data_IF_233412860392
#
_entry.id   IF_233412860392
#
_cell.length_a   1.000
_cell.length_b   1.000
_cell.length_c   1.000
_cell.angle_alpha   90.00
_cell.angle_beta   90.00
_cell.angle_gamma   90.00
#
_symmetry.space_group_name_H-M   'P 1'
#
loop_
_entity.id
_entity.type
_entity.pdbx_description
1 polymer ?
#
# COMPACT_ATOMS: atom_id res chain seq x y z
N UNK A 1 -18.50 -13.74 -20.05
CA UNK A 1 -18.76 -12.72 -20.12
C UNK A 1 -19.00 -11.96 -19.20
N UNK A 2 -18.61 -11.98 -17.91
CA UNK A 2 -18.94 -11.70 -16.88
C UNK A 2 -19.54 -9.54 -16.68
N UNK A 3 -20.52 -9.12 -16.66
CA UNK A 3 -21.07 -8.17 -17.08
C UNK A 3 -19.94 -7.23 -15.10
N UNK A 4 -18.99 -6.41 -15.89
CA UNK A 4 -18.19 -5.87 -15.05
C UNK A 4 -19.40 -4.48 -14.62
N UNK A 5 -19.86 -4.39 -13.12
CA UNK A 5 -20.82 -3.40 -12.94
C UNK A 5 -19.62 -2.27 -12.70
N UNK A 6 -19.44 -1.05 -13.24
CA UNK A 6 -18.62 0.16 -13.12
C UNK A 6 -19.34 0.54 -11.39
N UNK A 7 -20.05 0.55 -11.15
CA UNK A 7 -20.59 1.07 -9.71
C UNK A 7 -19.32 0.48 -8.82
N UNK A 8 -18.85 -0.33 -8.48
CA UNK A 8 -17.77 -1.17 -7.97
C UNK A 8 -16.44 -0.80 -7.66
N UNK A 9 -16.20 0.26 -6.92
CA UNK A 9 -14.85 0.63 -6.40
C UNK A 9 -14.05 -0.76 -6.18
N UNK A 10 -13.24 -1.01 -6.77
CA UNK A 10 -12.09 -2.20 -7.17
C UNK A 10 -11.51 -1.07 -5.79
N UNK A 11 -10.14 -2.14 -5.01
CA UNK A 11 -9.70 -2.37 -4.36
C UNK A 11 -7.89 -1.85 -4.84
N UNK A 12 -7.33 -0.82 -4.00
CA UNK A 12 -6.17 -0.16 -4.52
C UNK A 12 -5.03 -0.65 -4.31
N UNK A 13 -4.18 -1.20 -5.04
CA UNK A 13 -2.99 -1.82 -4.27
C UNK A 13 -1.86 -0.74 -4.96
N UNK A 14 -1.60 0.11 -4.12
CA UNK A 14 0.27 0.93 -4.47
C UNK A 14 0.93 0.37 -4.80
N UNK A 15 2.12 0.45 -6.05
CA UNK A 15 3.38 0.12 -6.26
C UNK A 15 4.68 0.78 -6.20
N UNK A 16 5.59 1.09 -5.87
CA UNK A 16 6.33 1.81 -6.05
C UNK A 16 7.21 1.51 -7.39
N UNK A 17 7.41 2.69 -7.82
CA UNK A 17 7.96 2.69 -8.90
C UNK A 17 9.79 2.30 -8.94
N UNK A 18 10.01 2.22 -10.18
CA UNK A 18 11.79 1.57 -10.70
C UNK A 18 11.69 2.57 -11.59
N UNK A 19 13.42 2.98 -11.53
CA UNK A 19 13.58 4.56 -12.47
C UNK A 19 14.66 3.91 -13.32
N UNK A 20 14.33 4.36 -14.25
CA UNK A 20 15.51 4.65 -15.37
C UNK A 20 15.61 5.72 -16.02
N UNK A 21 16.93 6.07 -16.70
CA UNK A 21 17.18 7.39 -17.47
C UNK A 21 16.79 6.86 -18.85
N UNK A 22 15.94 7.57 -19.16
CA UNK A 22 15.48 7.49 -20.96
C UNK A 22 15.60 9.11 -21.71
N UNK A 23 16.89 8.97 -22.53
CA UNK A 23 16.97 10.48 -23.08
C UNK A 23 17.71 11.55 -22.29
N UNK A 24 18.23 11.23 -21.24
CA UNK A 24 18.76 12.23 -20.23
C UNK A 24 17.88 12.75 -19.35
N UNK A 25 16.73 11.97 -19.19
CA UNK A 25 15.40 12.21 -18.31
C UNK A 25 14.77 10.73 -17.56
N UNK A 26 14.79 11.13 -16.31
CA UNK A 26 14.14 10.22 -15.18
C UNK A 26 12.80 9.82 -15.48
N UNK A 27 12.41 8.25 -15.38
CA UNK A 27 11.04 8.16 -15.79
C UNK A 27 11.11 6.83 -15.14
N UNK A 28 10.33 6.91 -14.20
CA UNK A 28 9.34 6.09 -13.49
C UNK A 28 8.54 5.55 -13.65
N UNK A 29 8.80 3.64 -13.64
CA UNK A 29 8.43 2.94 -14.12
C UNK A 29 8.11 1.30 -13.62
N UNK A 30 6.82 0.40 -14.00
CA UNK A 30 6.86 -1.03 -13.08
C UNK A 30 6.90 -1.96 -13.96
N UNK A 31 7.10 -3.20 -14.14
CA UNK A 31 7.85 -3.99 -15.17
C UNK A 31 5.65 -4.70 -15.53
N UNK A 32 5.74 -4.63 -16.42
CA UNK A 32 3.88 -5.21 -16.79
C UNK A 32 3.04 -6.74 -16.21
N UNK A 33 4.25 -7.15 -16.06
CA UNK A 33 3.88 -8.45 -15.20
C UNK A 33 2.85 -8.60 -13.97
N UNK A 34 3.60 -7.43 -13.21
CA UNK A 34 3.31 -6.63 -12.02
C UNK A 34 1.73 -6.15 -12.17
N UNK A 35 2.04 -4.91 -13.13
CA UNK A 35 0.40 -4.64 -13.41
C UNK A 35 -0.51 -5.55 -13.82
N UNK A 36 -0.77 -6.38 -14.81
CA UNK A 36 -1.30 -7.55 -15.49
C UNK A 36 -1.57 -8.51 -14.69
N UNK A 37 -1.05 -8.71 -13.89
CA UNK A 37 -1.12 -9.87 -12.63
C UNK A 37 -2.62 -8.91 -11.54
N UNK A 38 -2.24 -7.99 -11.50
CA UNK A 38 -3.33 -7.40 -10.23
C UNK A 38 -4.33 -6.85 -10.69
N UNK A 39 -4.25 -6.00 -11.89
CA UNK A 39 -5.51 -6.60 -13.05
C UNK A 39 -6.34 -7.29 -12.87
N UNK A 40 -5.87 -9.14 -13.53
CA UNK A 40 -6.37 -9.83 -13.50
C UNK A 40 -7.15 -10.17 -12.89
N UNK A 41 -6.70 -10.12 -11.49
CA UNK A 41 -7.14 -10.75 -9.96
C UNK A 41 -8.20 -9.59 -9.68
N UNK A 42 -8.89 -8.44 -9.96
CA UNK A 42 -9.42 -7.92 -9.83
C UNK A 42 -9.06 -6.25 -8.81
N UNK A 43 -7.86 -5.95 -8.75
CA UNK A 43 -7.62 -5.06 -7.90
C UNK A 43 -6.87 -3.89 -9.05
N UNK A 44 -6.53 -2.68 -8.29
CA UNK A 44 -6.43 -1.29 -9.58
C UNK A 44 -4.94 -0.87 -8.83
N UNK A 45 -3.61 -1.41 -10.01
CA UNK A 45 -2.29 -0.81 -9.11
C UNK A 45 -2.40 0.76 -9.51
N UNK A 46 -1.96 1.10 -8.44
CA UNK A 46 -1.56 2.88 -8.32
C UNK A 46 -0.15 2.93 -8.20
N UNK A 47 0.93 3.65 -9.04
CA UNK A 47 1.90 3.65 -9.02
C UNK A 47 2.42 5.14 -8.12
N UNK A 48 2.97 4.40 -7.07
CA UNK A 48 3.75 5.90 -6.38
C UNK A 48 5.18 6.49 -6.63
N UNK A 49 5.06 7.34 -7.54
CA UNK A 49 6.16 7.66 -8.40
C UNK A 49 7.64 8.00 -6.91
N UNK A 50 8.87 7.75 -7.29
CA UNK A 50 9.82 7.78 -6.48
C UNK A 50 10.60 9.44 -6.27
N UNK A 51 9.67 10.28 -6.15
CA UNK A 51 9.82 11.70 -5.59
C UNK A 51 10.02 12.14 -4.61
N UNK A 52 11.43 13.46 -4.20
CA UNK A 52 11.44 13.25 -2.92
C UNK A 52 9.98 14.13 -2.51
N UNK A 53 9.90 13.58 -0.79
CA UNK A 53 8.88 13.89 -0.08
C UNK A 53 7.17 13.30 -0.08
N UNK A 54 7.88 12.44 -1.39
CA UNK A 54 6.67 11.27 -1.71
C UNK A 54 6.06 10.84 -0.23
N UNK A 55 7.28 9.92 0.39
CA UNK A 55 6.96 9.02 1.62
C UNK A 55 6.37 10.08 2.97
N UNK A 56 6.50 11.63 3.13
CA UNK A 56 5.82 12.40 3.50
C UNK A 56 3.99 12.47 3.58
N UNK A 57 3.65 12.15 1.84
CA UNK A 57 2.76 12.50 1.43
C UNK A 57 1.62 10.81 1.38
N UNK A 58 2.48 9.58 1.95
CA UNK A 58 1.56 8.74 2.09
C UNK A 58 0.02 8.40 2.53
N UNK A 59 -0.20 9.04 3.76
CA UNK A 59 -1.52 9.53 3.72
C UNK A 59 -2.33 9.83 2.81
N UNK A 60 -2.09 10.56 1.53
CA UNK A 60 -2.94 10.97 0.63
C UNK A 60 -3.11 10.40 -0.57
N UNK A 61 -2.14 8.98 -0.40
CA UNK A 61 -3.05 7.36 -1.06
C UNK A 61 -4.25 7.14 -0.95
N UNK A 62 -4.50 7.05 0.44
CA UNK A 62 -5.88 6.76 1.39
C UNK A 62 -6.92 6.53 0.52
N UNK A 63 -7.83 5.91 0.46
CA UNK A 63 -7.90 4.19 1.15
C UNK A 63 -6.77 3.53 0.52
N UNK A 64 -5.86 3.03 1.32
CA UNK A 64 -4.33 2.29 0.86
C UNK A 64 -5.35 0.48 0.92
N UNK A 65 -5.07 -0.39 0.04
CA UNK A 65 -6.26 -1.82 0.54
C UNK A 65 -5.12 -2.76 0.27
N UNK A 66 -3.55 -2.56 -0.35
CA UNK A 66 -2.93 -3.50 -0.69
C UNK A 66 -1.46 -2.43 -0.62
N UNK A 67 -0.32 -3.25 -0.89
CA UNK A 67 0.69 -2.82 -0.84
C UNK A 67 1.68 -3.76 -1.71
N UNK A 68 2.45 -3.67 -3.01
CA UNK A 68 3.39 -4.46 -3.96
C UNK A 68 4.37 -3.68 -4.02
N UNK A 69 5.24 -4.21 -3.38
CA UNK A 69 7.29 -3.53 -3.67
C UNK A 69 8.07 -4.30 -4.43
N UNK A 70 8.22 -4.23 -5.65
CA UNK A 70 9.25 -4.87 -6.62
C UNK A 70 9.88 -4.68 -6.61
N UNK A 71 11.16 -5.54 -7.53
CA UNK A 71 12.39 -5.31 -7.72
C UNK A 71 13.35 -3.89 -7.64
N UNK A 72 14.32 -3.64 -7.35
CA UNK A 72 14.99 -2.45 -7.51
C UNK A 72 17.22 -2.62 -7.22
N UNK A 73 17.12 -1.55 -6.57
CA UNK A 73 18.42 -1.39 -6.63
C UNK A 73 18.54 -1.74 -5.40
N UNK A 74 20.07 -1.84 -4.24
CA UNK A 74 20.14 -2.31 -3.39
C UNK A 74 19.75 -1.37 -2.17
N UNK A 75 19.23 -1.75 -0.68
CA UNK A 75 18.58 -1.47 0.24
C UNK A 75 20.23 -0.39 0.70
N UNK A 76 19.75 0.99 1.12
CA UNK A 76 21.20 1.36 2.02
C UNK A 76 21.91 0.51 3.34
N UNK A 77 22.89 0.04 3.55
CA UNK A 77 23.47 -0.80 4.35
C UNK A 77 23.43 -0.28 5.86
N UNK A 78 23.52 1.11 5.69
CA UNK A 78 23.30 1.62 7.21
C UNK A 78 21.84 1.49 7.96
N UNK A 79 20.79 0.75 7.03
CA UNK A 79 19.36 0.72 7.61
C UNK A 79 19.42 -0.72 7.98
N UNK A 80 20.35 -1.63 7.57
CA UNK A 80 20.09 -2.86 8.24
C UNK A 80 21.67 -3.15 9.22
N UNK A 81 22.84 -2.56 8.72
CA UNK A 81 23.64 -3.29 9.76
C UNK A 81 24.36 -2.07 11.29
N UNK A 82 24.37 -2.11 11.74
CA UNK A 82 25.00 -1.15 13.20
C UNK A 82 26.52 -1.37 13.30
N UNK A 83 27.09 -2.27 12.27
CA UNK A 83 28.53 -2.56 12.61
C UNK A 83 29.41 -3.32 11.12
N UNK A 84 30.46 -2.95 10.99
CA UNK A 84 31.22 -2.71 9.25
C UNK A 84 30.89 -3.60 9.05
N UNK A 85 30.53 -4.27 7.69
CA UNK A 85 30.24 -5.68 6.56
C UNK A 85 31.29 -5.88 6.88
N UNK A 86 31.52 -7.36 7.35
CA UNK A 86 32.95 -8.06 7.48
C UNK A 86 33.38 -8.39 5.45
N UNK A 87 33.77 -7.24 5.09
CA UNK A 87 34.02 -7.28 3.71
C UNK A 87 34.79 -6.10 3.52
N UNK A 88 36.14 -6.36 3.40
CA UNK A 88 37.41 -5.39 3.04
C UNK A 88 36.40 -4.27 2.11
N UNK A 89 37.70 -2.95 2.32
CA UNK A 89 36.96 -1.76 1.14
C UNK A 89 37.32 -2.46 -0.61
N UNK A 90 38.32 -3.57 -0.90
CA UNK A 90 38.43 -4.22 -1.77
C UNK A 90 37.71 -4.93 -2.73
N UNK A 91 36.68 -5.51 -1.73
CA UNK A 91 35.60 -6.53 -1.89
C UNK A 91 34.60 -5.51 -2.35
N UNK A 92 34.11 -4.41 -1.47
CA UNK A 92 33.19 -3.38 -1.88
C UNK A 92 33.10 -3.11 -2.79
N UNK A 93 34.34 -2.40 -3.40
CA UNK A 93 34.60 -1.82 -4.59
C UNK A 93 34.57 -2.82 -5.72
N UNK A 94 34.99 -4.02 -6.38
CA UNK A 94 34.67 -5.36 -6.50
C UNK A 94 33.22 -5.36 -6.48
N UNK A 95 32.10 -5.21 -5.55
CA UNK A 95 30.91 -5.46 -5.71
C UNK A 95 30.48 -4.72 -6.30
N UNK A 96 30.76 -3.43 -6.61
CA UNK A 96 30.28 -1.99 -7.12
C UNK A 96 30.50 -2.34 -8.65
N UNK A 97 32.00 -2.87 -8.98
CA UNK A 97 32.27 -2.70 -10.38
C UNK A 97 31.70 -3.93 -10.85
N UNK A 98 31.30 -5.03 -10.21
CA UNK A 98 30.57 -6.22 -10.62
C UNK A 98 28.92 -5.75 -10.98
N UNK A 99 28.22 -5.28 -9.91
CA UNK A 99 26.75 -4.98 -9.70
C UNK A 99 26.57 -3.53 -10.03
N UNK A 100 27.05 -2.93 -11.48
CA UNK A 100 27.12 -1.91 -11.17
C UNK A 100 25.88 -0.98 -11.78
N UNK A 101 24.83 -1.72 -11.91
CA UNK A 101 23.27 -1.29 -12.40
C UNK A 101 22.58 -1.62 -11.16
N UNK A 102 23.53 -1.99 -9.98
CA UNK A 102 22.18 -2.47 -9.03
C UNK A 102 22.70 -1.64 -7.69
N UNK A 103 24.03 -1.22 -7.58
CA UNK A 103 24.81 -1.08 -6.34
C UNK A 103 24.42 0.35 -6.12
N UNK A 104 23.45 1.30 -6.36
CA UNK A 104 23.26 2.75 -6.92
C UNK A 104 22.07 2.94 -5.76
N UNK A 105 22.31 3.37 -4.61
CA UNK A 105 21.76 3.56 -2.97
C UNK A 105 20.97 4.52 -3.35
N UNK A 106 19.32 3.87 -3.66
CA UNK A 106 18.45 4.93 -3.72
C UNK A 106 17.46 5.75 -2.03
N UNK A 107 18.36 6.46 -1.88
CA UNK A 107 17.79 6.90 -0.26
C UNK A 107 15.86 7.11 -0.45
N UNK A 108 15.90 8.02 -1.39
CA UNK A 108 14.56 8.58 -1.86
C UNK A 108 13.38 7.02 -1.84
N UNK A 109 13.74 6.17 -2.38
CA UNK A 109 13.06 4.71 -2.35
C UNK A 109 13.30 3.97 -1.16
N UNK A 110 14.44 4.20 -0.62
CA UNK A 110 14.27 3.46 0.64
C UNK A 110 13.54 3.80 2.03
N UNK A 111 13.52 5.49 1.75
CA UNK A 111 12.71 5.67 2.63
C UNK A 111 10.70 5.78 2.24
N UNK A 112 10.79 5.86 0.83
CA UNK A 112 9.04 5.30 0.87
C UNK A 112 9.01 3.86 1.30
N UNK A 113 9.46 2.99 0.58
CA UNK A 113 9.14 1.53 0.74
C UNK A 113 9.55 1.32 2.21
N UNK A 114 9.61 1.52 3.11
CA UNK A 114 10.04 1.57 4.35
C UNK A 114 9.28 2.08 5.53
N UNK A 115 8.46 2.92 4.85
CA UNK A 115 7.30 3.81 5.32
C UNK A 115 6.34 3.04 4.93
N UNK A 116 5.87 2.63 3.88
CA UNK A 116 5.13 1.77 2.80
C UNK A 116 4.65 0.41 4.18
N UNK A 117 6.12 -0.48 4.43
CA UNK A 117 6.10 -1.32 4.76
C UNK A 117 5.45 -1.67 6.09
N UNK A 118 6.49 -0.87 7.11
CA UNK A 118 6.00 0.30 8.44
C UNK A 118 4.57 0.20 8.32
N UNK A 119 3.39 1.04 7.99
CA UNK A 119 2.18 1.16 7.48
C UNK A 119 1.68 0.07 7.16
N UNK A 120 2.09 -1.19 6.89
CA UNK A 120 1.58 -2.58 6.36
C UNK A 120 1.79 -3.39 7.59
N UNK A 121 2.83 -3.12 8.19
CA UNK A 121 2.93 -3.94 9.67
C UNK A 121 2.13 -3.81 10.46
N UNK A 122 1.49 -1.89 10.79
CA UNK A 122 1.27 -1.31 12.04
C UNK A 122 -0.18 -2.06 11.68
N UNK A 123 -0.92 -1.54 10.31
CA UNK A 123 -2.30 -1.72 10.13
C UNK A 123 -2.86 -2.95 9.54
N UNK A 124 -1.78 -4.21 9.32
CA UNK A 124 -2.38 -5.42 8.94
C UNK A 124 -2.68 -5.07 7.56
N UNK A 125 -2.08 -4.22 6.33
CA UNK A 125 -2.86 -3.77 5.40
C UNK A 125 -1.79 -5.12 4.69
N UNK A 126 -2.55 -5.87 3.76
CA UNK A 126 -2.10 -6.51 2.58
C UNK A 126 -0.63 -6.20 2.01
N UNK A 127 0.25 -7.00 1.89
CA UNK A 127 2.11 -6.59 1.55
C UNK A 127 2.37 -8.02 0.76
N UNK A 128 2.87 -7.75 -0.33
CA UNK A 128 3.77 -8.66 -1.11
C UNK A 128 4.78 -7.78 -1.67
N UNK A 129 5.83 -8.77 -1.48
CA UNK A 129 7.72 -8.18 -0.99
C UNK A 129 8.16 -8.90 -2.58
N UNK A 130 8.89 -8.75 -3.54
CA UNK A 130 9.12 -9.86 -4.77
C UNK A 130 10.52 -9.08 -4.63
N UNK A 131 11.80 -9.60 -4.36
CA UNK A 131 12.58 -9.76 -4.49
C UNK A 131 13.17 -8.94 -3.50
N UNK A 132 13.71 -7.63 -3.90
CA UNK A 132 14.11 -6.38 -3.04
C UNK A 132 12.95 -6.04 -2.33
N UNK A 133 11.20 -6.03 -2.81
CA UNK A 133 10.38 -5.92 -2.12
C UNK A 133 10.51 -6.78 -0.18
N UNK A 134 10.82 -7.74 -0.91
CA UNK A 134 11.06 -9.05 0.44
C UNK A 134 12.12 -8.77 1.58
N UNK A 135 13.24 -8.06 1.08
CA UNK A 135 14.34 -7.40 1.50
C UNK A 135 14.50 -6.08 2.73
N UNK A 136 13.58 -5.15 1.94
CA UNK A 136 12.93 -3.94 2.79
C UNK A 136 11.81 -4.93 3.95
N UNK A 137 10.94 -5.73 3.70
CA UNK A 137 10.08 -6.13 4.59
C UNK A 137 10.73 -6.70 5.69
N UNK A 138 11.70 -7.19 5.25
CA UNK A 138 12.90 -8.40 6.62
C UNK A 138 13.41 -7.34 7.28
N UNK A 139 14.34 -5.95 6.45
CA UNK A 139 14.64 -4.96 7.15
C UNK A 139 13.75 -4.28 8.11
N UNK A 140 12.43 -3.65 7.40
CA UNK A 140 11.92 -2.92 8.08
C UNK A 140 11.46 -3.27 10.15
N UNK A 141 11.65 -4.72 10.11
CA UNK A 141 11.39 -6.08 11.03
C UNK A 141 12.71 -6.13 11.79
N UNK A 142 13.47 -5.39 11.01
CA UNK A 142 15.12 -5.40 12.01
C UNK A 142 15.82 -6.61 11.73
N UNK A 143 15.43 -7.36 10.35
CA UNK A 143 16.50 -7.99 9.78
C UNK A 143 17.53 -7.67 9.34
N UNK A 144 18.54 -8.22 9.17
CA UNK A 144 19.59 -7.93 8.00
C UNK A 144 19.70 -8.88 6.62
N UNK A 145 20.44 -7.93 6.04
CA UNK A 145 20.82 -8.56 4.51
C UNK A 145 22.28 -8.99 3.91
N UNK A 146 22.92 -9.99 3.57
CA UNK A 146 24.08 -9.52 3.01
C UNK A 146 24.17 -8.74 2.00
N UNK A 147 25.35 -7.93 2.05
CA UNK A 147 25.61 -6.85 1.18
C UNK A 147 25.92 -7.71 -0.33
N UNK A 148 26.47 -8.83 -0.38
CA UNK A 148 26.70 -9.65 -1.66
C UNK A 148 26.84 -11.37 -0.63
N UNK A 149 26.12 -11.99 -1.50
CA UNK A 149 25.91 -13.46 -1.86
C UNK A 149 27.07 -14.32 -1.67
N UNK A 150 27.39 -13.84 -2.63
CA UNK A 150 28.65 -14.74 -3.25
C UNK A 150 30.23 -14.41 -2.61
N UNK A 151 30.10 -13.22 -2.13
CA UNK A 151 31.28 -12.52 -1.01
C UNK A 151 31.10 -13.26 0.21
N UNK A 152 30.04 -13.42 0.81
CA UNK A 152 29.78 -13.53 2.48
C UNK A 152 29.08 -14.95 2.46
N UNK A 153 28.18 -15.39 1.87
CA UNK A 153 27.60 -16.66 1.97
C UNK A 153 28.23 -18.20 1.22
N UNK A 154 28.22 -18.09 0.17
CA UNK A 154 28.67 -18.60 -0.68
C UNK A 154 30.57 -19.30 -0.48
N UNK A 155 31.36 -18.50 -0.04
CA UNK A 155 32.78 -18.64 0.49
C UNK A 155 32.24 -20.00 2.29
N UNK A 156 31.09 -20.05 2.65
CA UNK A 156 30.92 -20.61 3.85
C UNK A 156 30.59 -21.92 3.62
N UNK A 157 29.77 -22.29 1.95
CA UNK A 157 28.98 -23.56 1.34
C UNK A 157 30.66 -24.36 0.74
N UNK A 158 29.93 -25.68 1.50
CA UNK A 158 31.10 -26.52 0.53
C UNK A 158 30.34 -26.54 -1.22
N UNK A 159 31.26 -26.99 -1.83
CA UNK A 159 31.48 -26.65 -3.39
C UNK A 159 30.27 -26.93 -4.31
N UNK A 160 29.11 -28.63 -3.58
CA UNK A 160 28.29 -28.98 -4.29
C UNK A 160 27.07 -28.69 -3.52
N UNK A 161 26.92 -27.57 -2.61
CA UNK A 161 25.90 -26.46 -2.04
C UNK A 161 25.71 -25.41 -2.64
N UNK A 162 26.75 -24.69 -3.05
CA UNK A 162 27.09 -23.05 -4.26
C UNK A 162 25.76 -23.19 -4.94
N UNK A 163 26.03 -21.88 -4.56
CA UNK A 163 24.67 -21.56 -6.09
C UNK A 163 24.65 -20.26 -6.77
N UNK A 164 24.70 -19.81 -7.57
CA UNK A 164 25.28 -18.33 -8.71
C UNK A 164 23.38 -18.03 -8.76
N UNK A 165 23.45 -16.83 -8.14
CA UNK A 165 21.91 -16.19 -8.02
C UNK A 165 21.65 -15.08 -9.00
N UNK A 166 22.51 -15.07 -9.50
CA UNK A 166 23.03 -13.69 -10.77
C UNK A 166 23.67 -14.30 -11.96
N UNK A 167 22.91 -14.46 -12.84
CA UNK A 167 23.73 -14.05 -14.38
C UNK A 167 23.52 -13.59 -15.01
N UNK A 168 24.51 -12.11 -15.30
CA UNK A 168 23.81 -11.30 -16.13
C UNK A 168 24.33 -11.48 -17.66
N UNK A 169 24.38 -12.99 -18.47
CA UNK A 169 25.19 -13.39 -19.52
C UNK A 169 23.47 -14.27 -19.96
N UNK A 170 23.08 -14.58 -19.07
CA UNK A 170 21.83 -15.31 -18.86
C UNK A 170 20.35 -14.69 -18.45
N UNK A 171 20.31 -13.53 -18.25
CA UNK A 171 19.20 -12.72 -17.40
C UNK A 171 17.79 -13.51 -17.17
N UNK A 172 16.75 -13.72 -18.23
CA UNK A 172 16.01 -14.03 -18.34
C UNK A 172 15.49 -15.42 -17.97
N UNK A 173 16.60 -16.32 -18.43
CA UNK A 173 16.51 -18.18 -18.38
C UNK A 173 17.10 -18.19 -16.86
N UNK A 174 18.10 -17.69 -16.28
CA UNK A 174 18.81 -18.37 -15.30
C UNK A 174 17.48 -18.71 -14.07
N UNK A 175 18.23 -19.87 -13.87
CA UNK A 175 17.32 -20.56 -12.81
C UNK A 175 17.93 -21.34 -11.94
N UNK A 176 17.93 -21.55 -10.14
CA UNK A 176 18.40 -22.65 -9.24
C UNK A 176 17.48 -23.57 -8.47
N UNK A 177 17.36 -24.24 -8.40
CA UNK A 177 16.87 -25.23 -7.20
C UNK A 177 16.09 -24.07 -5.79
N UNK A 178 14.71 -24.54 -5.15
CA UNK A 178 14.81 -23.97 -3.73
C UNK A 178 13.88 -25.23 -3.08
N UNK A 179 14.59 -25.42 -1.80
CA UNK A 179 13.71 -26.63 -0.96
C UNK A 179 12.36 -25.41 0.02
N UNK A 180 11.32 -26.15 -0.52
CA UNK A 180 9.69 -25.71 -0.11
C UNK A 180 10.06 -26.28 1.09
N UNK A 181 9.15 -25.18 2.21
CA UNK A 181 9.13 -26.06 3.57
C UNK A 181 8.01 -26.39 3.56
N UNK A 182 7.14 -27.92 4.38
CA UNK A 182 6.20 -27.96 4.70
C UNK A 182 5.07 -27.06 5.39
N UNK A 183 3.81 -27.43 5.11
CA UNK A 183 2.65 -26.75 5.88
C UNK A 183 3.58 -25.38 5.83
N UNK A 184 3.13 -24.28 4.63
CA UNK A 184 3.73 -23.15 4.52
C UNK A 184 2.92 -22.55 3.22
N UNK A 185 2.33 -21.50 3.40
CA UNK A 185 1.98 -21.09 2.21
C UNK A 185 1.96 -21.78 0.89
N UNK A 186 3.56 -21.53 0.50
CA UNK A 186 4.18 -21.68 -0.64
C UNK A 186 4.15 -23.53 -1.30
N UNK A 187 4.25 -24.07 0.34
CA UNK A 187 4.10 -25.64 0.25
C UNK A 187 2.31 -25.85 -0.54
N UNK A 188 1.48 -24.97 -0.28
CA UNK A 188 -0.05 -25.13 -0.97
C UNK A 188 0.01 -25.04 -2.37
N UNK A 189 0.89 -23.86 -2.28
CA UNK A 189 0.74 -23.41 -4.00
C UNK A 189 1.05 -24.37 -4.98
N UNK A 190 2.18 -24.71 -4.77
CA UNK A 190 3.25 -25.36 -5.36
C UNK A 190 3.20 -27.41 -5.22
N UNK A 191 2.09 -27.43 -4.38
CA UNK A 191 1.91 -29.14 -3.95
C UNK A 191 1.50 -29.77 -5.15
N UNK A 192 1.33 -29.86 -5.94
CA UNK A 192 0.84 -30.33 -7.32
C UNK A 192 2.33 -30.58 -8.16
N UNK A 193 3.04 -29.76 -7.72
CA UNK A 193 4.69 -29.54 -8.47
C UNK A 193 5.28 -29.93 -7.92
N UNK A 194 5.44 -30.21 -7.01
CA UNK A 194 6.53 -30.93 -5.84
C UNK A 194 6.55 -32.62 -5.86
N UNK A 195 7.73 -33.32 -6.09
CA UNK A 195 7.86 -34.53 -5.70
C UNK A 195 7.92 -34.63 -4.26
N UNK A 196 6.97 -35.48 -3.50
CA UNK A 196 6.98 -35.94 -2.38
C UNK A 196 8.41 -35.84 -1.76
N UNK A 197 9.84 -36.36 -2.26
CA UNK A 197 10.78 -36.57 -1.09
C UNK A 197 11.38 -35.79 -1.59
N UNK A 198 11.51 -34.81 -2.45
CA UNK A 198 12.16 -33.64 -2.45
C UNK A 198 12.17 -32.84 -2.07
N UNK A 199 10.78 -32.27 -2.08
CA UNK A 199 10.34 -30.65 -1.94
C UNK A 199 10.90 -29.58 -2.60
N UNK A 200 11.18 -29.96 -4.10
CA UNK A 200 12.12 -28.86 -4.75
C UNK A 200 11.28 -28.43 -5.64
N UNK A 201 11.08 -26.85 -5.85
CA UNK A 201 11.07 -26.40 -7.55
C UNK A 201 12.18 -25.22 -8.13
N UNK A 202 12.55 -25.58 -9.33
CA UNK A 202 12.75 -24.39 -10.25
C UNK A 202 12.34 -22.87 -10.16
N UNK A 203 13.33 -21.86 -9.40
CA UNK A 203 12.98 -20.93 -9.53
C UNK A 203 13.72 -19.95 -10.81
N UNK A 204 13.43 -18.81 -10.77
CA UNK A 204 14.13 -17.52 -11.33
C UNK A 204 14.90 -16.70 -10.26
N UNK A 205 16.44 -16.31 -10.74
CA UNK A 205 17.18 -15.73 -9.56
C UNK A 205 17.93 -14.86 -10.77
N UNK A 206 17.94 -13.54 -10.08
CA UNK A 206 18.32 -12.44 -10.44
C UNK A 206 18.55 -11.31 -8.90
N UNK A 207 19.71 -11.64 -8.24
CA UNK A 207 20.22 -11.10 -6.79
C UNK A 207 20.97 -11.21 -6.61
N UNK A 208 22.16 -10.24 -6.58
CA UNK A 208 23.41 -10.66 -5.34
C UNK A 208 23.21 -10.08 -3.90
N UNK A 209 21.59 -9.60 -3.93
CA UNK A 209 21.91 -9.64 -2.04
C UNK A 209 20.34 -10.40 -1.65
N UNK A 210 20.43 -11.07 -0.47
CA UNK A 210 19.52 -11.58 0.12
C UNK A 210 19.53 -11.97 1.33
N UNK A 211 18.94 -12.47 1.88
CA UNK A 211 18.46 -12.05 4.00
C UNK A 211 19.32 -12.78 4.55
N UNK A 212 20.23 -12.29 4.95
CA UNK A 212 20.88 -13.02 6.20
C UNK A 212 20.81 -13.21 7.49
N UNK A 213 19.88 -12.49 8.03
CA UNK A 213 18.87 -12.98 9.45
C UNK A 213 17.66 -12.23 9.10
N UNK A 214 16.72 -13.09 9.02
CA UNK A 214 15.25 -13.08 8.95
C UNK A 214 14.54 -12.57 10.50
N UNK A 215 14.18 -11.83 10.61
CA UNK A 215 13.37 -11.32 11.37
C UNK A 215 12.46 -11.78 12.17
N UNK A 216 12.39 -11.55 13.49
CA UNK A 216 11.87 -12.83 14.14
C UNK A 216 10.35 -12.87 13.87
N UNK A 217 9.54 -11.41 13.15
CA UNK A 217 8.49 -12.04 13.05
C UNK A 217 8.13 -12.94 12.04
N UNK A 218 9.10 -13.28 11.02
CA UNK A 218 8.90 -14.14 9.83
C UNK A 218 9.06 -15.70 10.11
N UNK A 219 8.70 -16.87 8.94
CA UNK A 219 9.27 -18.02 8.96
C UNK A 219 9.16 -18.05 7.80
N UNK A 220 10.63 -18.89 7.42
CA UNK A 220 10.51 -19.30 6.02
C UNK A 220 10.07 -20.17 5.36
N UNK A 221 10.10 -20.02 4.25
CA UNK A 221 8.96 -20.90 3.25
C UNK A 221 10.12 -21.50 1.86
N UNK A 222 11.26 -20.96 1.85
CA UNK A 222 12.38 -21.67 0.91
C UNK A 222 13.75 -21.42 1.09
N UNK A 223 14.45 -22.26 1.10
CA UNK A 223 15.94 -22.56 0.89
C UNK A 223 16.04 -22.40 -0.23
N UNK A 224 17.58 -21.75 -0.56
CA UNK A 224 18.25 -22.29 -1.70
C UNK A 224 19.48 -23.38 -1.39
N UNK A 225 19.90 -24.33 -1.99
CA UNK A 225 20.88 -25.33 -1.44
C UNK A 225 22.34 -24.27 -0.59
N UNK A 226 22.58 -23.57 -0.73
CA UNK A 226 23.60 -22.61 0.28
C UNK A 226 23.20 -22.13 1.75
N UNK A 227 22.15 -22.44 1.76
CA UNK A 227 21.27 -22.09 2.73
C UNK A 227 20.45 -20.18 2.61
N UNK A 228 20.39 -19.85 1.70
CA UNK A 228 19.64 -18.43 1.58
C UNK A 228 18.33 -18.83 1.68
N UNK A 229 17.59 -17.69 2.17
CA UNK A 229 16.22 -17.39 2.29
C UNK A 229 15.80 -17.18 1.08
N UNK A 230 14.12 -18.00 0.74
CA UNK A 230 14.22 -18.08 -0.88
C UNK A 230 12.74 -16.92 -0.93
N UNK A 231 11.80 -17.34 0.18
CA UNK A 231 10.60 -16.87 0.53
C UNK A 231 9.98 -17.04 2.22
N UNK A 232 9.54 -16.00 2.74
CA UNK A 232 9.35 -16.19 3.80
C UNK A 232 7.86 -15.47 4.34
N UNK A 233 7.37 -15.38 4.99
CA UNK A 233 5.59 -14.88 5.71
C UNK A 233 5.48 -14.68 7.08
N UNK A 234 4.75 -14.08 7.79
CA UNK A 234 4.46 -13.21 8.76
C UNK A 234 2.76 -14.49 9.08
N UNK A 235 3.30 -15.51 9.92
CA UNK A 235 1.99 -16.94 10.39
C UNK A 235 0.91 -15.78 11.03
N UNK A 236 0.79 -15.12 12.01
CA UNK A 236 -0.21 -13.95 12.47
C UNK A 236 -0.78 -13.20 11.45
N UNK A 237 -0.35 -12.93 10.64
CA UNK A 237 -0.56 -11.99 9.03
C UNK A 237 -0.70 -13.04 8.16
N UNK A 238 -1.67 -14.28 7.83
CA UNK A 238 -1.59 -14.80 6.93
C UNK A 238 -3.31 -15.37 6.84
N UNK A 239 -3.97 -14.73 6.32
CA UNK A 239 -5.02 -15.42 6.25
C UNK A 239 -6.05 -14.42 4.88
N UNK A 240 -5.68 -14.95 3.69
CA UNK A 240 -6.72 -14.29 2.46
C UNK A 240 -7.52 -14.03 2.55
N UNK A 241 -8.93 -15.01 2.96
CA UNK A 241 -9.54 -14.74 3.62
C UNK A 241 -10.12 -14.02 4.56
N UNK A 242 -10.01 -13.06 5.54
CA UNK A 242 -9.81 -12.21 6.32
C UNK A 242 -9.22 -11.03 6.47
N UNK A 243 -8.60 -10.79 5.02
CA UNK A 243 -7.50 -9.85 4.57
C UNK A 243 -6.23 -9.18 4.90
N UNK A 244 -5.34 -10.73 5.61
CA UNK A 244 -4.31 -10.52 5.94
C UNK A 244 -3.63 -11.22 5.54
N UNK A 245 -2.46 -10.67 4.85
CA UNK A 245 -1.30 -10.95 3.81
C UNK A 245 0.12 -10.33 4.28
N UNK A 246 1.16 -11.00 4.77
CA UNK A 246 2.30 -10.23 4.57
C UNK A 246 3.56 -11.08 4.84
N UNK A 247 3.80 -11.52 3.00
CA UNK A 247 5.20 -12.13 2.90
C UNK A 247 6.14 -11.29 1.45
N UNK A 248 7.14 -12.24 1.99
CA UNK A 248 8.35 -11.83 0.96
C UNK A 248 8.47 -12.89 0.10
N UNK A 249 8.85 -12.75 -1.23
CA UNK A 249 9.86 -13.67 -2.15
C UNK A 249 11.55 -13.25 -2.74
N UNK A 250 12.17 -13.72 -3.05
CA UNK A 250 13.42 -13.57 -3.10
C UNK A 250 13.54 -13.52 -5.21
N UNK A 251 12.86 -15.01 -5.61
CA UNK A 251 12.54 -14.77 -6.63
C UNK A 251 11.48 -14.30 -7.13
N UNK A 252 11.11 -14.04 -8.79
CA UNK A 252 10.31 -13.23 -9.31
C UNK A 252 9.15 -14.62 -10.39
N UNK A 253 8.48 -14.98 -9.28
CA UNK A 253 6.85 -15.64 -9.72
C UNK A 253 6.27 -15.05 -10.90
N UNK A 254 5.70 -13.71 -10.79
CA UNK A 254 5.67 -12.82 -12.55
C UNK A 254 6.21 -13.51 -13.37
N UNK A 255 7.53 -14.06 -13.30
CA UNK A 255 8.22 -14.42 -14.78
C UNK A 255 8.91 -15.20 -14.81
N UNK A 256 8.01 -16.39 -14.06
CA UNK A 256 8.55 -17.44 -14.30
C UNK A 256 7.29 -18.70 -15.07
N UNK A 257 7.72 -17.85 -16.78
CA UNK A 257 7.49 -18.18 -17.55
C UNK A 257 7.82 -18.96 -18.51
N UNK A 258 7.05 -20.05 -19.83
CA UNK A 258 7.96 -21.00 -20.63
C UNK A 258 8.07 -19.77 -21.46
N UNK A 259 9.59 -19.88 -22.27
CA UNK A 259 10.35 -19.37 -23.37
C UNK A 259 9.00 -18.77 -24.49
N UNK A 260 8.97 -17.03 -24.69
CA UNK A 260 7.81 -16.58 -25.88
C UNK A 260 6.50 -17.27 -25.20
N UNK A 261 5.93 -17.38 -24.52
CA UNK A 261 4.85 -17.89 -23.70
C UNK A 261 4.26 -16.83 -22.47
N UNK A 262 2.89 -16.88 -22.25
CA UNK A 262 2.09 -16.32 -21.07
C UNK A 262 1.88 -17.40 -20.18
N UNK A 263 2.20 -18.23 -20.66
CA UNK A 263 2.05 -19.81 -19.77
C UNK A 263 2.86 -19.57 -18.80
N UNK A 264 3.12 -19.95 -17.14
CA UNK A 264 3.58 -20.03 -16.54
C UNK A 264 4.14 -21.17 -16.55
N UNK A 265 5.32 -21.75 -15.98
CA UNK A 265 5.95 -22.83 -15.81
C UNK A 265 6.00 -23.87 -14.53
N UNK A 266 4.60 -23.02 -14.03
CA UNK A 266 3.87 -24.04 -12.74
C UNK A 266 2.66 -23.35 -12.36
N UNK A 267 1.38 -24.53 -12.32
CA UNK A 267 0.31 -23.62 -11.64
C UNK A 267 0.27 -22.77 -10.36
N UNK A 268 1.32 -22.77 -10.18
CA UNK A 268 1.86 -22.51 -8.51
C UNK A 268 1.93 -20.96 -8.25
N UNK A 269 2.67 -20.86 -9.69
CA UNK A 269 3.08 -19.36 -9.88
C UNK A 269 2.57 -18.24 -9.53
N UNK A 270 1.38 -17.98 -9.96
CA UNK A 270 0.27 -16.67 -9.87
C UNK A 270 -0.10 -16.93 -8.43
N UNK A 271 -0.04 -18.25 -7.63
CA UNK A 271 -0.48 -17.95 -6.27
C UNK A 271 -0.58 -16.93 -5.39
N UNK A 272 1.03 -16.84 -5.31
CA UNK A 272 1.22 -15.24 -4.46
C UNK A 272 0.53 -14.00 -5.00
N UNK A 273 0.63 -13.86 -6.13
CA UNK A 273 -0.63 -12.93 -6.56
C UNK A 273 -2.24 -13.09 -6.05
N UNK A 274 -2.71 -13.82 -6.69
CA UNK A 274 -4.26 -14.75 -6.21
C UNK A 274 -4.65 -14.34 -5.32
N UNK A 275 -3.67 -14.92 -4.13
CA UNK A 275 -3.86 -14.95 -2.51
C UNK A 275 -3.67 -13.58 -2.01
N UNK A 276 -2.82 -12.72 -2.49
CA UNK A 276 -1.89 -11.51 -2.02
C UNK A 276 -3.51 -10.38 -2.66
N UNK A 277 -4.42 -10.64 -3.83
CA UNK A 277 -5.28 -9.56 -4.46
C UNK A 277 -6.66 -10.00 -3.63
N UNK A 278 -7.18 -11.79 -3.17
CA UNK A 278 -7.68 -12.22 -2.40
C UNK A 278 -7.86 -11.35 -1.18
N UNK A 279 -6.74 -10.88 -0.40
CA UNK A 279 -6.34 -10.39 0.48
C UNK A 279 -6.80 -8.57 0.62
N UNK A 280 -6.31 -8.33 -0.53
CA UNK A 280 -6.54 -6.96 -1.16
C UNK A 280 -8.14 -6.65 -1.16
N UNK A 281 -8.78 -7.38 -1.55
CA UNK A 281 -10.34 -7.63 -1.67
C UNK A 281 -10.94 -7.39 -0.38
N UNK A 282 -10.47 -8.87 0.34
CA UNK A 282 -11.18 -8.97 1.91
C UNK A 282 -10.78 -7.64 2.58
N UNK A 283 -9.72 -7.22 2.73
CA UNK A 283 -9.27 -5.94 3.48
C UNK A 283 -10.02 -4.72 3.19
N UNK A 284 -10.14 -4.59 1.92
CA UNK A 284 -11.48 -3.89 1.37
C UNK A 284 -12.89 -3.98 1.86
N UNK A 285 -13.48 -4.94 1.80
CA UNK A 285 -14.42 -5.57 2.56
C UNK A 285 -14.52 -5.43 4.11
N UNK A 286 -13.77 -5.62 4.61
CA UNK A 286 -13.51 -4.93 6.12
C UNK A 286 -13.61 -3.86 6.40
N UNK A 287 -12.64 -2.87 5.57
CA UNK A 287 -12.89 -1.68 6.22
C UNK A 287 -13.96 -1.19 5.60
N UNK A 288 -14.75 -1.56 4.28
CA UNK A 288 -16.05 -0.94 4.17
C UNK A 288 -16.75 -1.06 5.57
N UNK A 289 -16.64 -2.62 5.53
CA UNK A 289 -17.97 -2.82 6.96
C UNK A 289 -17.84 -2.21 7.79
N UNK A 290 -16.37 -1.80 8.66
CA UNK A 290 -16.27 -0.91 9.71
C UNK A 290 -16.71 0.21 9.59
N UNK A 291 -16.78 0.76 8.54
CA UNK A 291 -17.49 1.99 7.63
C UNK A 291 -19.29 1.70 7.65
N UNK A 292 -19.55 0.52 7.61
CA UNK A 292 -21.28 0.52 8.02
C UNK A 292 -21.37 0.53 9.28
N UNK A 293 -22.10 1.71 10.06
CA UNK A 293 -22.61 1.98 10.75
C UNK A 293 -23.95 0.33 11.36
N UNK A 294 -23.71 0.05 12.88
CA UNK A 294 -24.56 -1.02 13.42
C UNK A 294 -25.90 -0.38 12.72
N UNK A 295 -27.08 -1.51 12.49
CA UNK A 295 -28.76 -1.49 12.50
C UNK A 295 -28.42 -0.65 14.07
N UNK A 296 -29.48 0.77 13.83
CA UNK A 296 -30.26 1.33 15.35
C UNK A 296 -29.52 1.53 16.63
N UNK A 297 -28.25 1.85 16.95
CA UNK A 297 -28.09 2.56 18.40
C UNK A 297 -29.33 3.53 18.46
N UNK A 298 -29.92 3.53 19.85
CA UNK A 298 -31.12 4.10 20.14
C UNK A 298 -30.39 5.50 21.22
N UNK A 299 -30.13 6.26 20.06
CA UNK A 299 -29.76 7.93 20.30
C UNK A 299 -31.10 8.24 21.08
N UNK A 300 -30.61 9.48 22.10
CA UNK A 300 -31.01 9.68 23.10
C UNK A 300 -32.03 11.28 21.91
N UNK A 301 -33.42 11.54 22.19
CA UNK A 301 -34.65 11.87 21.11
C UNK A 301 -34.22 12.86 20.48
N UNK A 302 -33.11 13.86 21.20
CA UNK A 302 -32.81 15.10 21.37
C UNK A 302 -31.74 14.93 19.96
N UNK A 303 -30.87 14.17 19.83
CA UNK A 303 -29.42 13.74 19.16
C UNK A 303 -30.05 12.90 18.10
N UNK A 304 -30.75 12.06 18.05
CA UNK A 304 -31.77 11.50 16.83
C UNK A 304 -32.34 12.90 15.87
N UNK A 305 -32.60 13.69 16.94
CA UNK A 305 -33.88 14.95 15.85
C UNK A 305 -32.40 16.18 14.73
N UNK A 306 -31.17 16.40 16.07
CA UNK A 306 -29.94 17.05 15.58
C UNK A 306 -29.64 16.19 14.08
N UNK A 307 -28.96 14.31 14.66
CA UNK A 307 -29.07 14.05 13.47
C UNK A 307 -29.62 14.33 12.10
N UNK A 308 -31.09 14.14 12.53
CA UNK A 308 -32.27 13.83 11.18
C UNK A 308 -32.18 15.38 10.58
N UNK A 309 -32.32 16.12 11.18
CA UNK A 309 -32.22 17.55 10.68
C UNK A 309 -30.58 17.72 9.66
N UNK A 310 -29.32 17.56 10.16
CA UNK A 310 -28.63 17.37 9.42
C UNK A 310 -28.23 16.81 8.15
N UNK A 311 -28.72 16.08 8.51
CA UNK A 311 -28.55 14.61 7.29
C UNK A 311 -29.44 14.97 6.41
N UNK A 312 -30.94 15.80 6.41
CA UNK A 312 -32.19 16.62 5.43
C UNK A 312 -31.26 17.66 5.06
N UNK A 313 -30.46 18.74 5.75
CA UNK A 313 -29.53 19.49 5.21
C UNK A 313 -28.47 19.26 4.35
N UNK A 314 -28.19 18.30 4.60
CA UNK A 314 -27.42 17.84 2.96
C UNK A 314 -27.81 17.00 2.05
N UNK A 315 -29.36 16.45 1.61
CA UNK A 315 -29.64 15.85 1.13
C UNK A 315 -29.76 17.08 0.16
N UNK A 316 -30.81 17.88 1.27
CA UNK A 316 -31.55 19.20 0.29
C UNK A 316 -30.11 19.78 -0.59
N UNK A 317 -28.98 19.86 0.02
CA UNK A 317 -27.79 20.61 -0.37
C UNK A 317 -27.85 19.32 -1.83
N UNK A 318 -27.28 18.83 -1.78
CA UNK A 318 -27.18 17.82 -3.15
C UNK A 318 -28.18 17.87 -3.70
N UNK A 319 -29.18 18.00 -3.69
CA UNK A 319 -30.47 18.17 -4.96
C UNK A 319 -30.10 18.87 -5.72
N UNK A 320 -30.41 20.47 -4.83
CA UNK A 320 -30.10 21.35 -5.49
C UNK A 320 -29.09 22.36 -6.38
N UNK A 321 -27.94 21.06 -5.91
CA UNK A 321 -26.37 21.01 -6.70
C UNK A 321 -26.44 20.32 -7.82
N UNK A 322 -27.24 18.74 -7.61
CA UNK A 322 -27.24 18.41 -9.09
C UNK A 322 -28.93 18.71 -9.72
N UNK A 323 -29.98 19.13 -9.13
CA UNK A 323 -30.94 20.04 -10.04
C UNK A 323 -30.46 21.08 -10.82
N UNK A 324 -29.52 21.78 -10.15
CA UNK A 324 -29.14 23.37 -10.41
C UNK A 324 -30.25 24.35 -10.38
N UNK A 325 -31.25 24.34 -9.41
CA UNK A 325 -32.33 24.77 -9.50
C UNK A 325 -32.22 25.72 -8.22
N UNK A 326 -32.49 26.95 -8.79
CA UNK A 326 -32.79 28.01 -7.87
C UNK A 326 -33.24 27.93 -6.15
N UNK A 327 -32.84 28.45 -4.76
CA UNK A 327 -33.05 28.08 -3.68
C UNK A 327 -34.25 28.87 -3.55
N UNK A 328 -35.30 28.24 -2.61
CA UNK A 328 -36.33 28.70 -2.06
C UNK A 328 -35.83 29.23 -0.77
N UNK A 329 -36.25 30.49 -0.33
CA UNK A 329 -35.87 31.23 0.64
C UNK A 329 -36.34 30.39 1.97
N UNK A 330 -37.80 29.97 1.75
CA UNK A 330 -38.29 28.99 3.13
C UNK A 330 -37.31 27.66 3.50
N UNK A 331 -36.62 27.26 2.75
CA UNK A 331 -35.51 25.92 3.13
C UNK A 331 -34.23 26.79 3.74
N UNK A 332 -33.47 27.79 3.46
CA UNK A 332 -32.44 28.04 4.08
C UNK A 332 -31.94 27.91 5.86
N UNK A 333 -33.13 28.01 6.67
CA UNK A 333 -32.68 27.36 7.60
C UNK A 333 -32.51 26.00 7.87
N UNK A 334 -33.04 25.22 6.83
CA UNK A 334 -32.57 23.71 6.51
C UNK A 334 -31.39 23.98 6.31
N UNK A 335 -30.72 24.43 5.44
CA UNK A 335 -29.50 24.29 5.07
C UNK A 335 -28.43 24.80 6.30
N UNK A 336 -28.69 25.82 7.04
CA UNK A 336 -27.80 26.44 8.01
C UNK A 336 -27.80 25.42 9.15
N UNK A 337 -28.30 24.18 9.12
CA UNK A 337 -27.46 23.39 10.23
C UNK A 337 -26.59 22.65 9.47
N UNK A 338 -26.59 21.65 8.54
CA UNK A 338 -25.70 21.47 7.50
C UNK A 338 -24.04 22.61 7.81
N UNK A 339 -24.79 23.87 7.73
CA UNK A 339 -23.59 25.02 7.93
C UNK A 339 -22.81 25.26 9.08
N UNK A 340 -23.76 24.99 9.88
CA UNK A 340 -23.29 25.40 11.42
C UNK A 340 -22.78 24.09 11.79
N UNK A 341 -23.12 22.88 11.38
CA UNK A 341 -22.21 21.40 11.82
C UNK A 341 -21.08 21.91 10.78
N UNK A 342 -20.95 22.05 9.65
CA UNK A 342 -19.74 21.99 8.97
C UNK A 342 -18.65 22.91 9.22
N UNK A 343 -19.12 24.52 9.89
CA UNK A 343 -18.90 25.46 10.83
C UNK A 343 -17.91 25.14 12.31
N UNK A 344 -18.73 24.07 12.58
CA UNK A 344 -18.56 24.12 14.77
C UNK A 344 -17.65 22.61 14.16
N UNK A 345 -17.28 22.10 13.13
CA UNK A 345 -16.55 20.69 13.59
C UNK A 345 -15.25 20.50 12.34
N UNK A 346 -14.21 21.57 12.55
CA UNK A 346 -12.85 21.09 11.81
C UNK A 346 -12.75 20.17 12.02
N UNK A 347 -13.11 19.10 11.70
CA UNK A 347 -12.28 17.90 11.89
C UNK A 347 -11.65 17.32 10.34
N UNK A 348 -10.97 18.82 9.66
CA UNK A 348 -10.05 18.16 8.68
C UNK A 348 -8.66 18.42 9.57
N UNK A 349 -7.82 17.49 8.71
CA UNK A 349 -6.43 17.42 8.84
C UNK A 349 -5.41 18.73 9.27
N UNK A 350 -4.94 19.22 10.19
CA UNK A 350 -3.97 20.57 9.97
C UNK A 350 -3.35 20.95 9.00
N UNK A 351 -3.16 19.49 8.04
CA UNK A 351 -2.58 20.09 6.63
C UNK A 351 -3.73 20.54 5.33
N UNK A 352 -4.66 19.63 5.45
CA UNK A 352 -6.06 20.02 4.85
C UNK A 352 -6.75 21.72 4.92
N UNK A 353 -6.49 22.19 6.64
CA UNK A 353 -6.35 22.99 6.57
C UNK A 353 -5.72 24.19 6.35
N UNK A 354 -4.12 24.10 6.25
CA UNK A 354 -3.44 24.81 5.76
C UNK A 354 -3.31 25.04 4.37
N UNK A 355 -3.82 24.08 3.11
CA UNK A 355 -4.05 24.07 2.21
C UNK A 355 -5.39 24.92 2.02
N UNK A 356 -6.26 24.97 2.45
CA UNK A 356 -6.91 26.03 2.32
C UNK A 356 -6.39 27.24 3.07
N UNK A 357 -5.82 27.71 3.93
CA UNK A 357 -5.45 28.83 4.63
C UNK A 357 -4.60 28.98 3.44
N UNK A 358 -3.54 28.37 2.76
CA UNK A 358 -2.71 28.66 1.44
C UNK A 358 -3.22 29.62 0.05
N UNK A 359 -4.73 28.91 -0.10
CA UNK A 359 -5.71 29.39 -0.98
C UNK A 359 -6.17 30.03 -0.61
N UNK A 360 -6.53 30.69 0.73
CA UNK A 360 -7.29 31.56 0.68
C UNK A 360 -6.27 33.27 1.65
N UNK A 361 -5.60 33.00 1.59
CA UNK A 361 -4.17 33.81 2.54
C UNK A 361 -3.95 34.66 0.95
N UNK A 362 -4.08 34.41 -0.71
CA UNK A 362 -4.12 35.20 -1.48
C UNK A 362 -4.93 36.03 -1.79
N UNK A 363 -6.07 36.33 -0.73
CA UNK A 363 -7.20 36.72 -1.51
C UNK A 363 -7.96 37.97 -0.32
N UNK A 364 -7.36 38.05 0.84
CA UNK A 364 -7.89 39.17 1.98
C UNK A 364 -7.14 39.30 3.49
N UNK A 365 -6.42 40.19 3.74
CA UNK A 365 -5.95 40.97 4.94
C UNK A 365 -6.08 39.65 6.20
N UNK A 366 -4.86 40.35 6.71
CA UNK A 366 -4.48 39.23 7.81
C UNK A 366 -5.31 39.35 9.09
N UNK A 367 -6.01 40.59 9.33
CA UNK A 367 -6.82 40.81 10.56
C UNK A 367 -7.51 40.07 11.28
N UNK A 368 -8.38 39.83 10.14
CA UNK A 368 -9.67 38.55 10.57
C UNK A 368 -9.23 37.11 10.95
N UNK A 369 -8.04 36.95 10.52
CA UNK A 369 -7.24 35.73 11.08
C UNK A 369 -6.96 35.58 12.26
N UNK A 370 -6.31 36.48 12.85
CA UNK A 370 -6.14 36.17 14.80
C UNK A 370 -7.36 36.20 15.19
N UNK A 371 -8.36 36.84 15.37
CA UNK A 371 -9.83 36.85 15.68
C UNK A 371 -10.82 35.26 15.58
N UNK A 372 -10.34 34.88 14.07
CA UNK A 372 -10.78 33.64 13.71
C UNK A 372 -10.30 32.13 14.24
N UNK A 373 -8.73 32.22 14.64
CA UNK A 373 -7.88 31.18 15.74
C UNK A 373 -7.93 31.39 17.10
N UNK A 374 -8.33 32.45 17.93
CA UNK A 374 -9.08 32.03 19.09
C UNK A 374 -10.50 31.65 19.27
N UNK A 375 -11.49 32.20 18.56
CA UNK A 375 -12.49 31.27 18.03
C UNK A 375 -12.71 30.16 18.48
N UNK A 376 -12.16 29.29 17.34
CA UNK A 376 -11.80 28.10 17.11
C UNK A 376 -11.08 27.35 18.17
N UNK A 377 -10.09 28.13 19.17
CA UNK A 377 -9.05 27.61 20.07
C UNK A 377 -10.68 27.49 21.50
N UNK A 378 -11.29 28.16 21.47
CA UNK A 378 -12.83 28.30 22.19
C UNK A 378 -13.37 26.96 21.77
N UNK A 379 -13.86 26.90 20.77
CA UNK A 379 -14.41 25.83 20.44
C UNK A 379 -13.77 24.25 20.16
N UNK A 380 -12.72 24.21 20.13
CA UNK A 380 -11.93 22.83 19.62
C UNK A 380 -12.15 22.41 21.48
N UNK A 381 -11.38 23.47 22.36
CA UNK A 381 -11.90 23.30 24.02
C UNK A 381 -12.96 22.64 24.37
N UNK A 382 -14.08 23.27 23.72
CA UNK A 382 -15.73 23.15 24.02
C UNK A 382 -16.19 22.00 23.48
N UNK A 383 -15.81 21.14 22.31
CA UNK A 383 -15.74 20.07 21.66
C UNK A 383 -14.99 18.68 22.24
N UNK A 384 -14.07 19.08 22.97
CA UNK A 384 -13.19 18.00 23.44
C UNK A 384 -13.64 17.74 25.05
N UNK A 385 -14.22 19.01 25.65
CA UNK A 385 -15.17 19.02 26.85
C UNK A 385 -16.15 18.21 26.77
N UNK A 386 -17.17 18.18 25.32
CA UNK A 386 -18.42 17.56 25.65
C UNK A 386 -17.87 16.10 24.97
N UNK A 387 -17.08 15.98 24.13
CA UNK A 387 -16.35 14.24 23.31
C UNK A 387 -15.89 13.52 24.68
N UNK A 388 -15.21 14.33 25.67
CA UNK A 388 -14.77 13.71 27.00
C UNK A 388 -15.93 13.50 27.40
N UNK A 389 -17.23 13.43 27.86
CA UNK A 389 -18.20 13.12 28.75
C UNK A 389 -19.42 12.27 28.04
N UNK A 390 -18.70 12.00 26.35
CA UNK A 390 -19.73 11.29 25.58
C UNK A 390 -19.09 9.63 26.37
N UNK A 391 -19.81 8.97 25.92
CA UNK A 391 -19.66 7.24 26.13
C UNK A 391 -18.91 6.72 24.87
N UNK A 392 -18.51 5.71 24.45
CA UNK A 392 -17.55 5.21 23.77
C UNK A 392 -18.78 4.85 22.43
N UNK A 393 -19.91 4.13 22.35
CA UNK A 393 -20.94 4.03 22.00
C UNK A 393 -21.70 5.57 21.35
N UNK A 394 -21.31 6.57 21.89
CA UNK A 394 -22.08 7.79 21.40
C UNK A 394 -20.83 8.23 20.55
N UNK A 395 -19.41 7.99 21.00
CA UNK A 395 -18.11 8.62 19.79
C UNK A 395 -18.34 7.68 18.76
N UNK A 396 -18.57 6.51 18.84
CA UNK A 396 -18.67 5.95 17.66
C UNK A 396 -19.92 6.46 17.03
N UNK A 397 -20.69 7.01 17.46
CA UNK A 397 -21.86 7.10 16.40
C UNK A 397 -21.59 8.47 15.79
N UNK A 398 -20.94 9.13 16.47
CA UNK A 398 -20.27 10.24 16.02
C UNK A 398 -19.45 9.89 14.52
N UNK A 399 -18.39 9.54 14.75
CA UNK A 399 -17.48 9.25 13.79
C UNK A 399 -17.81 8.65 12.54
N UNK A 400 -19.05 7.39 12.72
CA UNK A 400 -20.15 6.61 11.81
C UNK A 400 -20.72 7.88 10.83
N UNK A 401 -21.38 8.67 11.73
CA UNK A 401 -22.38 10.10 11.19
C UNK A 401 -20.92 10.79 10.03
N UNK A 402 -19.77 11.00 10.29
CA UNK A 402 -18.70 11.63 9.72
C UNK A 402 -18.19 11.22 8.67
N UNK A 403 -18.06 9.84 8.43
CA UNK A 403 -17.79 8.90 7.02
C UNK A 403 -19.31 8.82 6.13
N UNK A 404 -20.18 8.90 6.77
CA UNK A 404 -21.26 8.79 6.15
C UNK A 404 -21.43 10.28 5.03
N UNK A 405 -21.12 11.09 5.47
CA UNK A 405 -21.54 12.70 4.97
C UNK A 405 -20.08 12.92 4.46
N UNK A 406 -18.81 12.11 4.78
CA UNK A 406 -17.96 12.38 3.35
C UNK A 406 -17.89 11.52 2.34
N UNK A 407 -18.44 10.74 2.58
CA UNK A 407 -19.07 9.95 1.51
C UNK A 407 -19.56 10.63 0.21
N UNK A 408 -21.03 11.25 1.37
CA UNK A 408 -22.67 11.99 0.10
C UNK A 408 -21.49 12.84 -0.55
N UNK A 409 -20.83 13.59 0.07
CA UNK A 409 -19.79 15.12 -0.30
C UNK A 409 -18.77 14.28 -1.75
N UNK A 410 -17.94 13.43 -1.30
CA UNK A 410 -17.24 13.05 -2.50
C UNK A 410 -18.28 12.64 -3.97
N UNK A 411 -19.14 11.48 -3.37
CA UNK A 411 -20.32 11.36 -4.43
C UNK A 411 -20.85 12.47 -5.51
N UNK A 412 -21.20 13.79 -4.97
CA UNK A 412 -21.53 14.92 -5.28
C UNK A 412 -20.62 15.46 -6.21
N UNK A 413 -19.36 15.44 -5.53
CA UNK A 413 -18.06 16.08 -6.60
C UNK A 413 -17.63 14.89 -7.63
N UNK A 414 -17.86 13.91 -7.10
CA UNK A 414 -17.72 12.98 -8.58
C UNK A 414 -17.99 13.15 -9.99
N UNK A 415 -19.50 13.29 -9.80
CA UNK A 415 -20.62 13.46 -10.68
C UNK A 415 -20.93 14.64 -11.38
N UNK A 416 -20.39 16.19 -10.64
CA UNK A 416 -19.90 16.65 -11.71
C UNK A 416 -18.63 16.74 -12.10
N UNK A 417 -17.57 16.62 -11.87
CA UNK A 417 -16.47 16.40 -12.62
C UNK A 417 -16.66 15.10 -13.72
N UNK A 418 -17.64 14.23 -14.15
CA UNK A 418 -17.97 13.70 -14.83
C UNK A 418 -18.92 14.32 -15.58
N UNK A 419 -20.08 15.16 -15.03
CA UNK A 419 -20.88 16.05 -16.07
C UNK A 419 -19.80 17.18 -17.03
N UNK A 420 -18.85 17.83 -16.25
CA UNK A 420 -17.85 18.74 -16.71
C UNK A 420 -17.44 18.05 -18.12
N UNK A 421 -17.21 16.93 -17.97
CA UNK A 421 -16.41 15.74 -19.08
C UNK A 421 -17.43 15.74 -20.34
N UNK A 422 -18.35 15.47 -19.75
CA UNK A 422 -19.32 15.40 -21.12
C UNK A 422 -20.28 16.17 -21.70
N UNK A 423 -19.92 17.43 -21.04
CA UNK A 423 -20.53 18.80 -21.79
C UNK A 423 -18.70 19.34 -22.56
N UNK A 424 -17.38 18.57 -22.29
CA UNK A 424 -16.44 19.15 -23.05
C UNK A 424 -16.47 18.28 -24.29
N UNK A 425 -17.17 17.45 -24.59
CA UNK A 425 -16.92 16.80 -25.72
C UNK A 425 -18.63 17.23 -26.72
N UNK A 426 -19.13 18.43 -26.16
CA UNK A 426 -20.58 18.45 -27.45
C UNK A 426 -19.92 20.20 -27.29
N UNK A 427 -18.82 20.89 -27.98
CA UNK A 427 -18.77 21.88 -28.17
C UNK A 427 -17.56 22.02 -29.86
#
# INVERSE_FOLDING_TARGET
>A
MASHDLSVILPRVLIVSRRCVRKNKFVDFVGEYHLDLIVGYGAVPVIVPRVNGVHMLLDSFEPIHGVLLCEGEDIDPSLYEAENSGLSQEELEEIRRLHTSDTSIDKEKDSIELSLAKLCLERNIPYLGICRGSQVLNVACGGTLYQDIEKELSKNCHENQRVEHIDYDNYDNHRHVVRVVENTPLHGWFRDSLEEEKMEIWVNSYHHQGVKRLAQRFVPMAFAPDGLIEGFYDPDAYNPEEGKFIMGLQFHPERMRHPDSDEFDYPGCPSAYQEFVKAVIAYQKKLNNTTRVPKSINMNHEMENKRKRIVRSFSLARDIYITGREMNPSKESELQAGAEFLESNTALSLQQEKRLKQMGATVRNGGSYIERLRLNEEREKLARNVMGKMSVEQLSDVMSFYMMMSQICSEVLERKLQAGLVNDNAS
#
